data_IF_602703101931
#
_entry.id   IF_602703101931
#
_cell.length_a   1.000
_cell.length_b   1.000
_cell.length_c   1.000
_cell.angle_alpha   90.00
_cell.angle_beta   90.00
_cell.angle_gamma   90.00
#
_symmetry.space_group_name_H-M   'P 1'
#
loop_
_entity.id
_entity.type
_entity.pdbx_description
1 polymer ?
#
# COMPACT_ATOMS: atom_id res chain seq x y z
N UNK A 1 -11.58 -16.56 15.28
CA UNK A 1 -10.93 -15.49 14.17
C UNK A 1 -12.09 -16.07 12.99
N UNK A 2 -13.05 -15.41 12.28
CA UNK A 2 -13.33 -15.75 11.62
C UNK A 2 -12.93 -15.16 10.40
N UNK A 3 -12.09 -16.25 9.32
CA UNK A 3 -11.52 -16.36 8.19
C UNK A 3 -12.61 -15.98 6.77
N UNK A 4 -13.00 -14.28 6.59
CA UNK A 4 -13.54 -14.08 5.59
C UNK A 4 -13.01 -14.50 4.45
N UNK A 5 -13.59 -14.49 3.12
CA UNK A 5 -12.78 -14.33 1.74
C UNK A 5 -12.86 -13.10 1.44
N UNK A 6 -11.95 -12.78 0.43
CA UNK A 6 -11.05 -11.82 -0.31
C UNK A 6 -11.98 -11.99 -1.70
N UNK A 7 -12.38 -11.05 -2.68
CA UNK A 7 -12.71 -10.63 -3.79
C UNK A 7 -11.24 -10.43 -4.65
N UNK A 8 -10.90 -11.22 -5.95
CA UNK A 8 -9.85 -10.80 -6.51
C UNK A 8 -10.13 -9.39 -7.64
N UNK A 9 -8.71 -8.51 -7.24
CA UNK A 9 -9.10 -6.85 -7.39
C UNK A 9 -8.88 -6.77 -8.58
N UNK A 10 -8.35 -7.57 -9.83
CA UNK A 10 -8.60 -7.50 -10.78
C UNK A 10 -9.71 -7.45 -12.08
N UNK A 11 -9.45 -6.08 -12.50
CA UNK A 11 -10.52 -5.71 -13.34
C UNK A 11 -11.53 -7.34 -14.13
N UNK A 12 -12.64 -7.20 -14.50
CA UNK A 12 -13.22 -8.67 -14.93
C UNK A 12 -13.10 -9.71 -14.27
N UNK A 13 -12.17 -9.99 -13.19
CA UNK A 13 -12.01 -11.44 -12.30
C UNK A 13 -13.01 -10.94 -11.42
N UNK A 14 -14.07 -12.67 -11.53
CA UNK A 14 -14.79 -12.49 -10.50
C UNK A 14 -14.28 -13.95 -9.28
N UNK A 15 -13.03 -14.19 -9.01
CA UNK A 15 -12.75 -15.10 -8.23
C UNK A 15 -12.85 -14.68 -6.52
N UNK A 16 -13.35 -15.63 -5.91
CA UNK A 16 -13.20 -15.10 -4.45
C UNK A 16 -13.09 -16.38 -4.04
N UNK A 17 -12.03 -16.26 -2.91
CA UNK A 17 -11.39 -17.15 -1.77
C UNK A 17 -11.00 -16.54 -0.72
N UNK A 18 -10.33 -17.82 -0.12
CA UNK A 18 -9.51 -17.12 1.50
C UNK A 18 -8.15 -16.64 0.61
N UNK A 19 -7.85 -15.81 1.61
CA UNK A 19 -6.45 -14.96 1.14
C UNK A 19 -5.48 -15.31 0.79
N UNK A 20 -5.16 -16.65 1.19
CA UNK A 20 -4.05 -17.34 0.66
C UNK A 20 -4.48 -17.90 -1.43
N UNK A 21 -5.37 -18.25 -1.11
CA UNK A 21 -6.01 -19.07 -2.12
C UNK A 21 -6.05 -18.12 -3.40
N UNK A 22 -6.60 -16.71 -2.94
CA UNK A 22 -6.50 -15.26 -3.54
C UNK A 22 -5.22 -14.97 -4.15
N UNK A 23 -4.08 -14.74 -3.31
CA UNK A 23 -2.80 -14.45 -3.39
C UNK A 23 -2.08 -15.15 -4.81
N UNK A 24 -2.17 -16.40 -4.42
CA UNK A 24 -1.95 -17.69 -5.29
C UNK A 24 -2.62 -17.59 -6.93
N UNK A 25 -3.87 -17.53 -6.68
CA UNK A 25 -4.93 -17.15 -8.01
C UNK A 25 -4.15 -15.89 -8.87
N UNK A 26 -3.97 -15.14 -7.85
CA UNK A 26 -4.18 -13.45 -8.23
C UNK A 26 -2.49 -13.44 -8.77
N UNK A 27 -0.99 -14.42 -8.90
CA UNK A 27 0.11 -14.78 -9.03
C UNK A 27 0.11 -15.74 -9.99
N UNK A 28 -0.81 -16.55 -10.28
CA UNK A 28 -1.46 -17.54 -11.46
C UNK A 28 -1.67 -16.97 -12.73
N UNK A 29 -3.10 -16.55 -12.49
CA UNK A 29 -3.82 -15.52 -13.29
C UNK A 29 -3.64 -14.30 -13.80
N UNK A 30 -3.06 -13.44 -13.09
CA UNK A 30 -2.18 -12.34 -13.15
C UNK A 30 -0.76 -11.86 -12.83
N UNK A 31 -0.21 -12.84 -13.30
CA UNK A 31 1.54 -12.33 -13.25
C UNK A 31 2.14 -11.24 -13.85
N UNK A 32 1.58 -10.13 -14.94
CA UNK A 32 1.61 -9.82 -15.54
C UNK A 32 1.25 -8.10 -14.74
N UNK A 33 0.45 -8.20 -13.80
CA UNK A 33 -0.30 -6.94 -13.85
C UNK A 33 0.00 -6.45 -12.48
N UNK A 34 1.23 -7.22 -11.90
CA UNK A 34 1.65 -6.58 -10.94
C UNK A 34 3.03 -6.43 -10.46
N UNK A 35 3.26 -5.19 -9.71
CA UNK A 35 4.68 -5.13 -9.02
C UNK A 35 5.02 -6.03 -8.42
N UNK A 36 6.23 -6.74 -8.64
CA UNK A 36 7.14 -7.49 -7.57
C UNK A 36 8.00 -7.26 -6.66
N UNK A 37 7.51 -7.40 -5.69
CA UNK A 37 8.62 -6.64 -4.15
C UNK A 37 9.13 -7.68 -3.12
N UNK A 38 9.82 -7.32 -2.14
CA UNK A 38 10.02 -8.05 -1.20
C UNK A 38 9.76 -7.02 0.00
N UNK A 39 9.43 -8.03 1.38
CA UNK A 39 9.77 -6.67 2.61
C UNK A 39 10.58 -6.33 3.06
N UNK A 40 10.58 -5.48 3.65
CA UNK A 40 11.96 -4.65 4.71
C UNK A 40 12.73 -4.11 3.46
N UNK A 41 12.61 -4.22 2.05
CA UNK A 41 13.64 -3.37 0.95
C UNK A 41 12.46 -2.38 0.33
N UNK A 42 13.38 -1.30 0.16
CA UNK A 42 12.40 0.01 -0.72
C UNK A 42 12.75 -0.44 -2.00
N UNK A 43 11.90 -0.38 -2.99
CA UNK A 43 11.56 -0.35 -4.24
C UNK A 43 11.08 1.11 -5.18
N UNK A 44 11.26 1.12 -6.53
CA UNK A 44 10.64 2.44 -6.91
C UNK A 44 9.02 1.88 -7.73
N UNK A 45 8.63 2.68 -8.07
CA UNK A 45 7.11 2.49 -8.43
C UNK A 45 6.97 3.67 -9.14
N UNK A 46 6.49 3.94 -10.43
CA UNK A 46 6.01 5.22 -11.10
C UNK A 46 5.06 5.03 -11.71
N UNK A 47 4.04 5.93 -11.50
CA UNK A 47 2.30 5.93 -12.25
C UNK A 47 2.41 7.13 -12.99
N UNK A 48 1.54 6.29 -14.64
CA UNK A 48 1.49 7.14 -15.67
C UNK A 48 0.60 8.22 -15.16
N UNK A 49 0.30 9.51 -15.95
CA UNK A 49 -0.42 10.37 -15.86
C UNK A 49 -1.78 10.11 -15.78
N UNK A 50 -2.59 8.98 -16.05
CA UNK A 50 -3.82 8.60 -16.16
C UNK A 50 -4.42 7.64 -14.49
N UNK A 51 -3.13 6.66 -14.77
CA UNK A 51 -3.24 5.52 -13.68
C UNK A 51 -3.18 5.79 -12.52
N UNK A 52 -4.58 5.36 -11.18
CA UNK A 52 -5.01 5.47 -10.47
C UNK A 52 -4.66 4.03 -9.57
N UNK A 53 -4.31 2.73 -9.80
CA UNK A 53 -3.54 2.40 -9.02
C UNK A 53 -2.05 1.17 -9.12
N UNK A 54 -1.87 0.73 -8.51
CA UNK A 54 -0.62 -0.10 -8.62
C UNK A 54 -1.05 -1.71 -8.53
N UNK A 55 -0.86 -2.41 -8.50
CA UNK A 55 -0.98 -3.76 -7.66
C UNK A 55 0.36 -4.10 -7.59
N UNK A 56 0.60 -4.49 -6.16
CA UNK A 56 2.19 -4.98 -5.43
C UNK A 56 1.55 -6.10 -5.39
N UNK A 57 2.85 -7.12 -5.24
CA UNK A 57 2.63 -8.44 -5.34
C UNK A 57 4.24 -8.90 -4.47
N UNK A 58 4.15 -9.51 -3.02
CA UNK A 58 5.18 -10.28 -2.60
C UNK A 58 5.64 -11.38 -3.44
N UNK A 59 6.97 -11.28 -3.31
CA UNK A 59 7.59 -12.52 -4.05
C UNK A 59 7.61 -13.83 -3.09
N UNK A 60 7.28 -13.61 -1.76
CA UNK A 60 7.26 -15.08 -0.57
C UNK A 60 6.17 -15.61 -0.52
N UNK A 61 5.56 -14.91 0.24
CA UNK A 61 4.28 -15.10 0.47
C UNK A 61 2.60 -14.41 -0.28
N UNK A 62 3.21 -14.11 -1.74
CA UNK A 62 2.21 -14.06 -2.91
C UNK A 62 1.04 -12.44 -2.27
N UNK A 63 1.47 -11.89 -0.75
CA UNK A 63 0.44 -11.22 -0.49
C UNK A 63 0.30 -10.14 -1.02
N UNK A 64 -0.56 -9.55 -1.28
CA UNK A 64 -1.34 -8.63 -2.55
C UNK A 64 -1.35 -7.41 -1.80
N UNK A 65 -0.71 -6.35 -2.36
CA UNK A 65 -1.12 -4.85 -1.89
C UNK A 65 -1.57 -4.04 -3.23
N UNK A 66 -2.47 -2.66 -2.71
CA UNK A 66 -2.68 -1.97 -3.95
C UNK A 66 -1.97 -0.53 -3.66
N UNK A 67 -1.29 0.12 -4.51
CA UNK A 67 -1.23 1.42 -4.30
C UNK A 67 -1.99 1.79 -4.73
N UNK A 68 -2.71 3.09 -4.33
CA UNK A 68 -4.13 3.74 -4.81
C UNK A 68 -3.07 5.31 -5.40
N UNK A 69 -4.24 6.33 -6.13
CA UNK A 69 -3.62 7.32 -6.50
C UNK A 69 -5.30 8.07 -6.75
N UNK A 70 -5.46 9.59 -6.21
CA UNK A 70 -6.69 10.17 -6.71
C UNK A 70 -5.60 11.46 -7.07
N UNK A 71 -6.16 12.30 -8.51
CA UNK A 71 -5.87 13.48 -8.74
C UNK A 71 -6.84 14.41 -8.27
N UNK A 72 -5.58 15.36 -7.67
CA UNK A 72 -6.46 16.67 -6.92
C UNK A 72 -5.88 17.64 -7.42
N UNK A 73 -6.52 18.97 -7.31
CA UNK A 73 -5.85 20.18 -7.76
C UNK A 73 -4.27 20.93 -7.76
N UNK A 74 -4.36 19.98 -5.80
CA UNK A 74 -2.39 21.03 -5.93
C UNK A 74 -1.78 19.46 -5.89
N UNK A 75 -1.99 18.39 -6.74
CA UNK A 75 -1.44 16.92 -6.42
C UNK A 75 -2.08 15.79 -6.82
N UNK A 76 -1.23 14.63 -5.36
CA UNK A 76 -2.08 13.64 -6.30
C UNK A 76 -2.46 12.83 -4.79
N UNK A 77 -3.19 12.18 -3.99
CA UNK A 77 -3.34 11.53 -2.63
C UNK A 77 -3.00 10.22 -2.85
N UNK A 78 -1.74 9.43 -2.32
CA UNK A 78 -1.59 8.26 -2.60
C UNK A 78 -2.20 7.46 -1.01
N UNK A 79 -1.95 6.35 -1.02
CA UNK A 79 -1.99 5.20 -0.09
C UNK A 79 -1.29 3.96 -0.66
N UNK A 80 -1.28 3.18 0.78
CA UNK A 80 -0.81 1.38 0.17
C UNK A 80 -2.19 1.03 0.80
N UNK A 81 -2.99 -0.25 0.39
CA UNK A 81 -3.92 -0.87 1.01
C UNK A 81 -3.49 -2.14 1.07
N UNK A 82 -3.95 -3.23 2.01
CA UNK A 82 -3.60 -4.80 1.94
C UNK A 82 -5.34 -5.75 1.54
N UNK A 83 -4.93 -6.43 0.55
CA UNK A 83 -6.46 -7.08 0.09
C UNK A 83 -5.85 -8.60 1.26
N UNK A 84 -6.92 -8.08 2.60
CA UNK A 84 -7.26 -9.32 3.55
C UNK A 84 -8.47 -9.22 4.31
N UNK A 85 -9.15 -10.02 4.96
CA UNK A 85 -10.26 -9.24 5.82
C UNK A 85 -10.06 -8.80 6.80
N UNK A 86 -10.88 -7.75 6.93
CA UNK A 86 -11.16 -6.85 8.14
C UNK A 86 -10.42 -7.13 9.70
N UNK A 87 -10.44 -8.16 9.70
CA UNK A 87 -9.97 -8.93 11.01
C UNK A 87 -9.17 -9.48 11.19
N UNK A 88 -7.84 -8.80 9.73
CA UNK A 88 -6.69 -10.04 9.98
C UNK A 88 -5.55 -9.05 10.80
N UNK A 89 -4.94 -9.73 11.87
CA UNK A 89 -4.40 -9.23 12.88
C UNK A 89 -2.63 -9.33 12.31
N UNK A 90 -2.16 -8.99 10.64
CA UNK A 90 -1.48 -8.96 10.54
C UNK A 90 -1.09 -7.44 10.07
N UNK A 91 -0.59 -6.60 11.12
CA UNK A 91 0.01 -5.18 10.90
C UNK A 91 1.31 -5.26 10.18
N UNK A 92 0.82 -4.55 8.72
CA UNK A 92 2.15 -4.53 7.71
C UNK A 92 1.77 -2.97 7.71
N UNK A 93 3.25 -2.37 7.89
CA UNK A 93 3.45 -0.76 7.73
C UNK A 93 4.19 -0.79 6.62
N UNK A 94 4.22 0.62 5.88
CA UNK A 94 4.75 1.31 5.06
C UNK A 94 5.40 2.40 5.02
N UNK A 95 5.87 2.88 4.14
CA UNK A 95 6.91 4.43 3.85
C UNK A 95 6.30 4.38 2.13
N UNK A 96 5.94 5.56 1.85
CA UNK A 96 5.89 5.98 0.59
C UNK A 96 6.68 7.68 0.45
N UNK A 97 7.71 7.51 -0.46
CA UNK A 97 8.79 8.63 -0.59
C UNK A 97 8.44 9.04 -2.01
N UNK A 98 8.38 10.55 -2.24
CA UNK A 98 8.27 11.34 -2.96
C UNK A 98 9.49 12.50 -3.19
N UNK A 99 10.34 12.82 -3.95
CA UNK A 99 11.36 13.29 -4.39
C UNK A 99 11.34 14.55 -5.64
N UNK A 100 11.95 15.79 -5.45
CA UNK A 100 12.08 16.41 -6.57
C UNK A 100 13.22 16.82 -7.13
N UNK A 101 14.41 16.26 -5.84
CA UNK A 101 15.95 16.08 -6.28
C UNK A 101 16.45 17.28 -5.04
N UNK A 102 15.87 17.93 -4.03
CA UNK A 102 16.05 18.46 -3.11
C UNK A 102 15.93 18.84 -2.02
N UNK A 103 14.56 18.12 -1.94
CA UNK A 103 13.55 18.23 -0.97
C UNK A 103 12.68 16.42 -1.09
N UNK A 104 11.80 16.27 -0.07
CA UNK A 104 11.49 14.70 -0.19
C UNK A 104 9.73 15.00 0.60
N UNK A 105 8.87 14.41 0.25
CA UNK A 105 7.58 14.02 1.12
C UNK A 105 7.18 12.95 1.51
N UNK A 106 7.49 12.40 2.86
CA UNK A 106 7.31 11.22 3.00
C UNK A 106 6.07 10.93 3.91
N UNK A 107 5.21 9.79 3.95
CA UNK A 107 4.52 8.81 5.10
C UNK A 107 4.84 7.78 5.01
N UNK A 108 5.01 7.35 6.46
CA UNK A 108 5.03 5.99 7.07
C UNK A 108 4.16 5.57 7.98
N UNK A 109 3.41 4.66 7.52
CA UNK A 109 2.13 4.53 8.41
C UNK A 109 1.61 2.82 8.29
N UNK A 110 0.88 2.46 8.69
CA UNK A 110 -0.02 1.22 8.49
C UNK A 110 -1.14 1.14 7.29
N UNK A 111 -0.57 -0.24 6.68
CA UNK A 111 -1.61 -0.44 5.57
C UNK A 111 -3.17 -0.95 6.31
N UNK A 112 -4.24 -0.28 5.31
CA UNK A 112 -5.52 -0.92 5.94
C UNK A 112 -5.96 -1.88 4.93
N UNK A 113 -6.38 -2.63 5.52
CA UNK A 113 -7.04 -4.23 4.66
C UNK A 113 -8.44 -4.06 4.17
N UNK A 114 -8.31 -4.75 3.44
CA UNK A 114 -10.06 -4.78 2.55
C UNK A 114 -10.10 -6.41 2.27
N UNK A 115 -11.19 -6.39 2.16
CA UNK A 115 -11.67 -8.06 1.38
C UNK A 115 -12.01 -7.94 0.13
N UNK A 116 -12.51 -6.68 -0.29
CA UNK A 116 -12.79 -6.32 -1.63
C UNK A 116 -12.42 -4.96 -2.24
N UNK A 117 -11.84 -4.88 -2.71
CA UNK A 117 -11.05 -3.36 -3.36
C UNK A 117 -12.17 -3.23 -4.27
N UNK A 118 -12.53 -1.39 -4.22
CA UNK A 118 -12.99 -0.83 -5.27
C UNK A 118 -12.15 -0.06 -5.39
N UNK A 119 -11.77 0.53 -6.77
CA UNK A 119 -10.82 1.74 -7.36
C UNK A 119 -11.99 2.87 -6.58
N UNK A 120 -11.29 3.79 -5.62
CA UNK A 120 -12.03 5.06 -4.90
C UNK A 120 -10.98 5.69 -4.50
N UNK A 121 -10.79 7.20 -4.43
CA UNK A 121 -10.32 7.84 -3.91
C UNK A 121 -9.18 7.33 -2.65
N UNK A 122 -8.43 7.59 -2.10
CA UNK A 122 -7.27 7.42 -0.85
C UNK A 122 -7.84 7.85 0.49
N UNK A 123 -8.84 7.74 1.68
CA UNK A 123 -9.69 8.14 2.08
C UNK A 123 -8.66 8.17 3.44
N UNK A 124 -8.20 7.49 3.71
CA UNK A 124 -7.45 7.34 5.01
C UNK A 124 -6.04 6.84 4.99
N UNK A 125 -4.94 7.51 5.60
CA UNK A 125 -3.91 7.13 5.85
C UNK A 125 -2.82 7.15 5.02
N UNK A 126 -3.48 8.71 4.48
CA UNK A 126 -2.75 8.83 3.17
C UNK A 126 -1.88 9.93 2.99
N UNK A 127 -0.96 9.87 1.87
CA UNK A 127 -0.22 11.34 1.63
C UNK A 127 -0.69 12.48 0.65
N UNK A 128 -0.72 13.72 0.46
CA UNK A 128 -0.80 14.35 -0.25
C UNK A 128 0.42 14.62 -1.20
N UNK A 129 0.80 14.43 -2.50
CA UNK A 129 2.03 14.41 -2.99
C UNK A 129 1.42 16.00 -4.03
N UNK A 130 2.50 16.50 -3.93
CA UNK A 130 1.89 18.15 -4.37
C UNK A 130 2.64 17.80 -5.96
N UNK A 131 2.01 18.62 -6.83
CA UNK A 131 2.71 19.09 -8.41
C UNK A 131 3.74 18.69 -8.59
N UNK A 132 4.56 19.53 -7.63
CA UNK A 132 5.91 20.19 -7.50
C UNK A 132 6.68 18.71 -7.67
N UNK A 133 6.19 17.48 -7.38
CA UNK A 133 7.01 16.40 -6.85
C UNK A 133 6.91 15.47 -7.97
N UNK A 134 5.39 16.03 -9.25
CA UNK A 134 4.88 15.07 -10.25
C UNK A 134 6.05 15.80 -11.43
N UNK A 135 6.27 14.60 -12.47
CA UNK A 135 7.10 15.35 -13.34
C UNK A 135 6.36 15.84 -14.47
N UNK A 136 6.75 16.74 -15.34
CA UNK A 136 6.27 17.74 -16.42
C UNK A 136 5.57 16.74 -17.46
N UNK A 137 5.39 15.46 -17.78
CA UNK A 137 5.09 14.09 -17.95
C UNK A 137 3.93 14.18 -17.31
N UNK A 138 3.65 14.27 -16.25
CA UNK A 138 2.72 13.86 -15.50
C UNK A 138 2.72 12.43 -14.63
N UNK A 139 3.64 12.01 -14.75
CA UNK A 139 4.48 10.88 -13.79
C UNK A 139 4.40 10.52 -12.39
N UNK A 140 4.27 10.37 -11.88
CA UNK A 140 4.15 10.29 -10.14
C UNK A 140 5.63 9.27 -9.67
N UNK A 141 6.39 9.18 -9.21
CA UNK A 141 7.57 8.94 -8.76
C UNK A 141 7.41 8.60 -7.16
N UNK A 142 7.63 7.16 -6.65
CA UNK A 142 7.60 7.05 -5.37
C UNK A 142 8.28 5.73 -5.09
N UNK A 143 9.37 6.32 -4.19
CA UNK A 143 10.47 4.92 -3.54
C UNK A 143 9.21 4.42 -2.21
N UNK A 144 9.05 2.84 -2.13
CA UNK A 144 8.00 2.38 -1.54
C UNK A 144 8.59 1.17 -1.34
N UNK A 145 8.40 1.28 0.63
CA UNK A 145 9.12 0.35 1.24
C UNK A 145 7.13 -0.65 2.18
N UNK A 146 7.33 -1.57 2.05
CA UNK A 146 6.28 -2.14 2.95
C UNK A 146 7.18 -3.23 3.86
N UNK A 147 7.09 -3.27 5.09
CA UNK A 147 7.47 -3.65 6.65
C UNK A 147 6.11 -4.62 6.53
N UNK A 148 6.80 -6.18 6.56
CA UNK A 148 6.01 -7.18 7.74
C UNK A 148 6.85 -7.34 9.33
N UNK A 149 5.82 -6.74 9.35
CA UNK A 149 6.72 -6.99 11.30
C UNK A 149 6.43 -8.50 11.46
N UNK A 150 7.57 -8.44 11.51
CA UNK A 150 7.81 -10.20 12.14
C UNK A 150 6.79 -10.27 13.87
N UNK A 151 5.71 -11.06 13.83
CA UNK A 151 5.24 -11.48 15.32
C UNK A 151 5.73 -11.64 15.89
N UNK A 152 6.35 -10.29 16.50
CA UNK A 152 7.20 -10.16 18.11
C UNK A 152 6.37 -11.30 18.99
N UNK A 153 7.28 -12.24 19.59
CA UNK A 153 6.46 -12.56 20.78
C UNK A 153 6.23 -11.84 22.01
N UNK A 154 5.05 -11.44 22.03
CA UNK A 154 4.70 -10.64 23.02
C UNK A 154 5.25 -9.60 23.26
N UNK A 155 6.05 -8.61 23.30
CA UNK A 155 6.54 -7.34 24.11
C UNK A 155 5.48 -5.93 23.82
N UNK A 156 4.60 -5.80 24.89
CA UNK A 156 4.18 -4.17 24.87
C UNK A 156 5.21 -3.49 25.37
N UNK A 157 5.77 -2.66 23.70
CA UNK A 157 6.20 -1.32 24.12
C UNK A 157 5.35 -0.59 23.36
N UNK A 158 4.60 0.15 24.44
CA UNK A 158 3.50 1.22 24.12
C UNK A 158 4.80 2.75 23.57
N UNK A 159 4.70 3.27 22.78
CA UNK A 159 5.10 5.14 22.69
C UNK A 159 4.79 5.85 23.53
N UNK A 160 5.48 5.94 24.45
CA UNK A 160 5.50 7.12 25.78
C UNK A 160 5.80 8.03 25.33
N UNK A 161 4.96 9.37 24.48
CA UNK A 161 5.55 10.40 24.87
C UNK A 161 4.29 11.36 25.13
N UNK A 162 4.61 11.67 26.41
CA UNK A 162 3.82 13.02 27.19
C UNK A 162 4.99 14.30 26.81
N UNK A 163 4.75 15.07 26.06
CA UNK A 163 5.46 16.70 26.19
C UNK A 163 5.41 17.02 28.00
N UNK A 164 6.09 17.50 28.41
CA UNK A 164 5.89 18.10 29.70
C UNK A 164 6.59 19.50 29.10
N UNK A 165 5.59 20.45 28.90
CA UNK A 165 6.57 22.22 28.90
C UNK A 165 7.15 22.47 29.93
N UNK A 166 7.83 23.46 29.80
CA UNK A 166 8.49 23.74 31.26
C UNK A 166 7.63 25.39 31.96
N UNK A 167 7.47 25.51 32.60
CA UNK A 167 7.49 26.56 33.40
C UNK A 167 8.49 26.90 34.98
#
# INVERSE_FOLDING_TARGET
MQIRPCSCPHPDCNYVGLPKSLYTHFAAQHSRSSTQFRFNYGFPISLDNSQTHVFLQEKTESILFILNRSFEPLGSFVNVMCIAPTSFKREFSYELTAKDGFSSIKLKTIAESTPQWITQPPVKKCVLVPNDFITSAGQLKLEVTIWKERESPISSSRCSSLLQTPK
#
